data_IF_798018106904
#
_entry.id   IF_798018106904
#
_cell.length_a   1.000
_cell.length_b   1.000
_cell.length_c   1.000
_cell.angle_alpha   90.00
_cell.angle_beta   90.00
_cell.angle_gamma   90.00
#
_symmetry.space_group_name_H-M   'P 1'
#
loop_
_entity.id
_entity.type
_entity.pdbx_description
1 polymer ?
#
# COMPACT_ATOMS: atom_id res chain seq x y z
N UNK A 1 9.48 -33.08 57.12
CA UNK A 1 9.83 -31.65 57.61
C UNK A 1 9.71 -30.93 56.16
N UNK A 2 8.94 -31.07 55.69
CA UNK A 2 9.09 -30.34 54.04
C UNK A 2 8.59 -28.42 54.48
N UNK A 3 9.54 -28.06 53.52
CA UNK A 3 9.24 -26.40 53.70
C UNK A 3 9.57 -25.53 52.07
N UNK A 4 8.51 -25.75 51.78
CA UNK A 4 8.12 -24.52 50.90
C UNK A 4 8.26 -23.50 51.06
N UNK A 5 8.50 -22.75 50.92
CA UNK A 5 8.93 -21.33 50.62
C UNK A 5 8.21 -20.32 49.62
N UNK A 6 6.88 -19.74 50.13
CA UNK A 6 6.75 -18.40 48.67
C UNK A 6 7.26 -17.24 48.78
N UNK A 7 7.38 -16.95 47.25
CA UNK A 7 7.95 -15.74 46.70
C UNK A 7 7.13 -15.37 45.99
N UNK A 8 6.61 -14.42 45.93
CA UNK A 8 5.68 -13.73 44.65
C UNK A 8 6.92 -12.66 44.25
N UNK A 9 7.09 -12.53 42.24
CA UNK A 9 7.73 -11.71 41.67
C UNK A 9 6.54 -11.03 40.79
N UNK A 10 6.48 -10.40 40.66
CA UNK A 10 5.57 -9.79 39.63
C UNK A 10 6.17 -9.72 38.70
N UNK A 11 5.74 -9.98 37.18
CA UNK A 11 5.68 -9.71 36.02
C UNK A 11 5.54 -8.54 35.64
N UNK A 12 6.71 -7.78 35.52
CA UNK A 12 7.36 -6.55 34.70
C UNK A 12 6.59 -6.85 33.02
N UNK A 13 5.87 -6.32 33.11
CA UNK A 13 4.99 -6.20 31.82
C UNK A 13 5.85 -4.74 31.23
N UNK A 14 7.17 -4.51 30.69
CA UNK A 14 7.28 -3.33 29.83
C UNK A 14 8.24 -4.17 28.78
N UNK A 15 7.41 -3.73 27.96
CA UNK A 15 8.39 -3.67 26.41
C UNK A 15 7.36 -2.90 25.34
N UNK A 16 7.86 -1.71 25.57
CA UNK A 16 7.48 -0.45 24.60
C UNK A 16 6.60 -1.39 23.00
N UNK A 17 5.61 -1.49 22.96
CA UNK A 17 5.14 -1.65 21.75
C UNK A 17 5.09 -0.12 20.46
N UNK A 18 6.56 -0.05 20.18
CA UNK A 18 6.56 1.02 19.39
C UNK A 18 5.24 0.66 18.26
N UNK A 19 4.82 1.70 17.87
CA UNK A 19 3.53 1.35 16.73
C UNK A 19 4.37 1.82 15.87
N UNK A 20 5.17 0.58 14.98
CA UNK A 20 5.74 0.76 13.70
C UNK A 20 4.45 1.01 13.03
N UNK A 21 4.64 1.66 12.21
CA UNK A 21 3.20 2.59 11.39
C UNK A 21 3.59 1.76 9.76
N UNK A 22 4.36 1.04 9.91
CA UNK A 22 4.90 0.17 8.20
C UNK A 22 5.38 -1.17 8.62
N UNK A 23 4.20 -1.96 8.98
CA UNK A 23 4.46 -3.49 8.88
C UNK A 23 4.51 -3.58 8.07
N UNK A 24 6.30 -4.65 7.62
CA UNK A 24 6.46 -4.86 6.48
C UNK A 24 5.58 -5.85 5.69
N UNK A 25 5.80 -6.02 4.61
CA UNK A 25 4.91 -6.25 3.38
C UNK A 25 4.69 -7.60 3.70
N UNK A 26 4.21 -8.72 3.79
CA UNK A 26 4.25 -10.25 3.41
C UNK A 26 4.52 -10.37 2.23
N UNK A 27 5.31 -11.79 2.05
CA UNK A 27 5.80 -12.26 1.01
C UNK A 27 5.09 -12.44 -0.35
N UNK A 28 3.99 -12.55 0.31
CA UNK A 28 2.61 -12.63 -1.55
C UNK A 28 1.81 -10.82 -1.90
N UNK A 29 2.45 -9.86 -0.71
CA UNK A 29 1.89 -8.70 -1.32
C UNK A 29 3.47 -8.37 -1.74
N UNK A 30 4.98 -8.52 -1.63
CA UNK A 30 5.88 -8.45 -1.88
C UNK A 30 5.92 -8.68 -3.51
N UNK A 31 5.18 -10.17 -3.65
CA UNK A 31 5.52 -9.90 -5.12
C UNK A 31 4.45 -9.52 -6.65
N UNK A 32 3.17 -9.69 -5.39
CA UNK A 32 2.16 -8.72 -6.01
C UNK A 32 2.64 -7.33 -6.76
N UNK A 33 3.23 -6.36 -5.15
CA UNK A 33 3.66 -4.64 -5.82
C UNK A 33 5.06 -5.40 -6.69
N UNK A 34 5.47 -6.22 -6.92
CA UNK A 34 6.74 -6.34 -8.32
C UNK A 34 5.69 -6.56 -9.43
N UNK A 35 4.37 -7.09 -9.33
CA UNK A 35 3.58 -7.39 -10.63
C UNK A 35 3.06 -6.32 -10.72
N UNK A 36 2.69 -5.31 -9.91
CA UNK A 36 2.03 -3.88 -10.18
C UNK A 36 2.73 -3.33 -10.30
N UNK A 37 3.95 -3.28 -10.02
CA UNK A 37 5.12 -2.17 -10.85
C UNK A 37 5.76 -2.81 -11.84
N UNK A 38 5.78 -3.57 -12.22
CA UNK A 38 6.04 -4.44 -13.67
C UNK A 38 4.52 -3.66 -14.94
N UNK A 39 2.98 -4.01 -14.82
CA UNK A 39 1.94 -3.97 -15.09
C UNK A 39 2.54 -2.52 -15.51
N UNK A 40 2.59 -1.18 -14.38
CA UNK A 40 2.20 0.30 -14.53
C UNK A 40 3.69 0.40 -15.14
N UNK A 41 4.96 0.08 -15.09
CA UNK A 41 5.73 0.37 -15.77
C UNK A 41 6.45 0.08 -17.36
N UNK A 42 5.51 -0.78 -17.45
CA UNK A 42 5.54 -2.05 -19.03
C UNK A 42 4.64 -1.48 -20.11
N UNK A 43 3.50 -0.31 -19.07
CA UNK A 43 2.43 -0.02 -20.01
C UNK A 43 2.74 0.84 -21.32
N UNK A 44 1.91 0.53 -22.47
CA UNK A 44 2.14 1.79 -23.78
C UNK A 44 2.65 3.30 -22.99
N UNK A 45 3.72 4.05 -23.40
CA UNK A 45 3.54 4.88 -23.65
C UNK A 45 2.69 5.85 -24.24
N UNK A 46 2.02 7.18 -23.81
CA UNK A 46 1.09 7.59 -24.81
C UNK A 46 1.90 9.01 -25.52
N UNK A 47 1.36 9.24 -26.88
CA UNK A 47 1.58 10.47 -27.38
C UNK A 47 1.12 11.76 -27.18
N UNK A 48 -0.06 11.35 -26.58
CA UNK A 48 -1.41 12.30 -26.26
C UNK A 48 -1.29 12.96 -24.79
N UNK A 49 -0.92 14.14 -25.10
CA UNK A 49 -0.61 14.59 -23.88
C UNK A 49 -1.47 14.96 -22.51
N UNK A 50 -3.01 15.37 -23.28
CA UNK A 50 -4.48 14.97 -22.26
C UNK A 50 -4.40 13.77 -21.78
N UNK A 51 -4.38 12.05 -22.24
CA UNK A 51 -4.08 11.29 -21.82
C UNK A 51 -3.35 10.44 -21.49
N UNK A 52 -2.24 10.74 -20.36
CA UNK A 52 -1.28 10.22 -19.91
C UNK A 52 -1.62 8.88 -19.41
N UNK A 53 -0.49 7.94 -19.34
CA UNK A 53 -0.68 6.44 -18.80
C UNK A 53 -0.61 6.59 -17.58
N UNK A 54 -0.73 5.93 -17.24
CA UNK A 54 -0.82 5.80 -15.59
C UNK A 54 0.53 5.37 -14.53
N UNK A 55 1.46 5.66 -15.14
CA UNK A 55 2.98 5.66 -15.18
C UNK A 55 3.61 7.20 -15.32
N UNK A 56 2.87 7.72 -16.27
CA UNK A 56 3.24 9.14 -16.79
C UNK A 56 2.63 9.88 -15.61
N UNK A 57 1.28 9.81 -15.30
CA UNK A 57 0.53 10.44 -14.15
C UNK A 57 1.32 10.47 -12.95
N UNK A 58 1.41 9.39 -12.75
CA UNK A 58 2.53 8.97 -11.34
C UNK A 58 3.82 9.89 -11.40
N UNK A 59 4.43 10.21 -12.20
CA UNK A 59 5.78 10.79 -12.79
C UNK A 59 5.37 12.41 -12.49
N UNK A 60 4.21 12.66 -12.90
CA UNK A 60 3.52 13.75 -12.96
C UNK A 60 2.76 14.59 -11.73
N UNK A 61 2.88 13.80 -10.32
CA UNK A 61 2.78 13.57 -9.22
C UNK A 61 1.01 13.44 -9.18
N UNK A 62 0.57 13.68 -10.22
CA UNK A 62 -0.94 13.43 -10.49
C UNK A 62 -1.40 12.37 -9.40
N UNK A 63 -3.12 13.12 -8.75
CA UNK A 63 -3.15 12.40 -7.82
C UNK A 63 -3.83 11.13 -8.40
N UNK A 64 -3.73 9.57 -8.15
CA UNK A 64 -4.21 8.69 -8.53
C UNK A 64 -5.30 8.10 -7.46
N UNK A 65 -6.57 7.51 -8.41
CA UNK A 65 -7.41 7.40 -7.75
C UNK A 65 -7.24 5.68 -7.69
N UNK A 66 -7.19 5.52 -6.48
CA UNK A 66 -7.10 3.96 -5.64
C UNK A 66 -7.84 2.67 -6.75
N UNK A 67 -9.48 3.18 -6.48
CA UNK A 67 -10.45 2.84 -7.70
C UNK A 67 -10.60 2.66 -9.20
N UNK A 68 -9.46 3.45 -9.84
CA UNK A 68 -9.58 3.33 -10.90
C UNK A 68 -8.23 2.81 -11.27
N UNK A 69 -7.18 2.91 -10.51
CA UNK A 69 -5.59 2.31 -10.56
C UNK A 69 -6.20 0.73 -10.25
N UNK A 70 -7.00 0.21 -9.49
CA UNK A 70 -7.23 -1.02 -9.26
C UNK A 70 -8.32 -1.56 -10.48
N UNK A 71 -9.59 -1.07 -10.89
CA UNK A 71 -10.19 -1.24 -11.76
C UNK A 71 -9.22 -1.41 -13.17
N UNK A 72 -8.83 -0.94 -13.87
CA UNK A 72 -7.25 -0.78 -14.70
C UNK A 72 -6.31 -2.09 -14.33
N UNK A 73 -5.64 -2.33 -13.50
CA UNK A 73 -4.97 -3.48 -12.99
C UNK A 73 -5.74 -4.82 -13.20
N UNK A 74 -6.89 -5.10 -12.73
CA UNK A 74 -7.54 -6.45 -13.27
C UNK A 74 -8.29 -6.22 -14.59
N UNK A 75 -8.45 -4.98 -15.00
CA UNK A 75 -8.62 -5.65 -16.88
C UNK A 75 -7.71 -6.13 -17.66
N UNK A 76 -6.79 -6.73 -16.86
CA UNK A 76 -6.09 -8.11 -17.36
C UNK A 76 -4.62 -7.32 -17.91
N UNK A 77 -4.50 -5.84 -16.98
CA UNK A 77 -3.13 -5.87 -16.88
C UNK A 77 -1.88 -6.45 -15.81
N UNK A 78 -2.80 -6.75 -15.16
CA UNK A 78 -1.50 -7.82 -14.32
C UNK A 78 -1.62 -9.18 -14.59
N UNK A 79 -2.55 -10.03 -15.35
CA UNK A 79 -2.55 -11.00 -16.53
C UNK A 79 -1.08 -10.76 -17.76
N UNK A 80 -1.78 -9.84 -18.33
CA UNK A 80 -0.11 -9.30 -19.14
C UNK A 80 0.67 -9.63 -18.70
N UNK A 81 1.34 -9.45 -17.45
CA UNK A 81 2.85 -9.41 -16.83
C UNK A 81 2.57 -10.63 -15.89
N UNK A 82 1.60 -11.61 -16.39
CA UNK A 82 1.80 -12.86 -15.50
C UNK A 82 1.16 -13.14 -14.14
N UNK A 83 0.42 -12.39 -14.14
CA UNK A 83 -0.15 -12.57 -12.51
C UNK A 83 -1.48 -13.21 -12.30
N UNK A 84 -1.97 -14.01 -12.39
CA UNK A 84 -2.96 -15.22 -12.05
C UNK A 84 -4.13 -14.63 -11.24
N UNK A 85 -4.48 -13.17 -11.02
CA UNK A 85 -4.83 -12.52 -9.25
C UNK A 85 -5.42 -11.39 -9.87
N UNK A 86 -6.19 -11.01 -8.32
CA UNK A 86 -6.59 -9.92 -8.49
C UNK A 86 -6.14 -8.78 -7.49
N UNK A 87 -6.01 -7.40 -7.75
CA UNK A 87 -5.32 -6.95 -6.44
C UNK A 87 -6.69 -6.26 -5.99
N UNK A 88 -6.63 -6.16 -4.84
CA UNK A 88 -7.86 -5.43 -3.95
C UNK A 88 -7.18 -3.56 -3.72
N UNK A 89 -8.34 -2.82 -3.67
CA UNK A 89 -7.89 -1.50 -3.26
C UNK A 89 -7.03 -1.12 -2.40
N UNK A 90 -7.22 -1.88 -1.54
CA UNK A 90 -6.07 -1.73 -0.14
C UNK A 90 -4.76 -2.03 -0.40
N UNK A 91 -4.68 -3.07 -1.31
CA UNK A 91 -3.34 -3.66 -2.02
C UNK A 91 -2.42 -2.49 -2.60
N UNK A 92 -3.31 -2.20 -3.55
CA UNK A 92 -3.13 -0.88 -4.18
C UNK A 92 -2.06 0.59 -3.50
N UNK A 93 -2.89 0.37 -2.55
CA UNK A 93 -2.31 1.52 -2.08
C UNK A 93 -1.78 1.91 -1.00
N UNK A 94 -1.54 0.42 -0.46
CA UNK A 94 0.33 -0.20 0.15
C UNK A 94 1.26 -0.02 -0.95
N UNK A 95 0.93 -0.43 -1.69
CA UNK A 95 1.68 -0.57 -3.33
C UNK A 95 2.17 0.98 -3.44
N UNK A 96 1.11 2.01 -3.83
CA UNK A 96 1.13 3.29 -3.60
C UNK A 96 2.63 4.38 -2.41
N UNK A 97 1.92 3.70 -1.25
CA UNK A 97 2.96 4.15 -0.49
C UNK A 97 4.04 3.34 -0.17
N UNK A 98 4.58 2.40 -0.50
CA UNK A 98 5.88 1.77 -0.70
C UNK A 98 6.66 2.41 -2.18
N UNK A 99 5.85 2.85 -2.98
CA UNK A 99 6.66 3.34 -3.93
C UNK A 99 6.67 5.06 -3.95
N UNK A 100 6.06 5.83 -3.17
CA UNK A 100 5.90 7.63 -2.39
C UNK A 100 5.20 7.47 -4.08
N UNK A 101 4.06 6.82 -4.14
CA UNK A 101 2.90 7.27 -5.13
C UNK A 101 1.95 8.12 -4.48
N UNK A 102 1.49 9.45 -5.12
CA UNK A 102 0.24 9.94 -4.22
C UNK A 102 -0.99 9.49 -4.81
N UNK A 103 -2.36 9.14 -3.61
CA UNK A 103 -2.81 7.84 -3.83
C UNK A 103 -4.12 8.66 -3.11
N UNK A 104 -5.13 8.50 -4.15
CA UNK A 104 -6.48 9.00 -3.10
C UNK A 104 -7.71 7.90 -3.16
N UNK A 105 -8.36 7.86 -2.43
CA UNK A 105 -9.86 7.22 -2.60
C UNK A 105 -10.83 8.40 -3.74
N UNK A 106 -11.62 8.19 -4.49
CA UNK A 106 -12.21 8.50 -5.24
C UNK A 106 -13.55 9.23 -4.33
N UNK A 107 -13.64 9.39 -2.86
CA UNK A 107 -14.54 9.96 -2.24
C UNK A 107 -14.03 10.84 -1.22
N UNK A 108 -12.57 10.96 -0.33
CA UNK A 108 -12.15 11.88 0.57
C UNK A 108 -11.51 13.10 0.49
N UNK A 109 -11.85 13.57 -0.36
CA UNK A 109 -11.61 15.46 0.00
C UNK A 109 -12.24 15.93 1.22
N UNK A 110 -12.53 16.06 2.07
CA UNK A 110 -13.06 15.56 3.05
C UNK A 110 -11.85 16.01 4.41
N UNK A 111 -10.99 16.70 3.77
CA UNK A 111 -9.81 17.39 4.68
C UNK A 111 -10.36 18.09 5.75
N UNK A 112 -10.62 17.03 7.68
CA UNK A 112 -10.95 17.87 8.44
C UNK A 112 -9.51 18.50 8.68
N UNK A 113 -9.60 20.33 8.60
CA UNK A 113 -8.54 20.92 8.92
C UNK A 113 -7.93 20.84 10.41
N UNK A 114 -6.74 20.30 10.05
CA UNK A 114 -5.91 20.16 11.43
C UNK A 114 -5.69 21.75 11.95
N UNK A 115 -6.26 21.95 12.74
CA UNK A 115 -5.67 23.16 13.44
C UNK A 115 -4.51 23.09 13.99
N UNK A 116 -3.68 23.49 13.64
CA UNK A 116 -2.07 23.66 14.20
C UNK A 116 -2.53 24.86 15.77
N UNK A 117 -2.68 23.87 16.65
CA UNK A 117 -2.77 24.96 18.17
C UNK A 117 -0.90 24.76 17.58
#
# INVERSE_FOLDING_TARGET
MILTSPGGGAVDINEDTEISLHLSPTAQQSALFSHITRAVTSAPRTTDPENPSWHEKMLMYDPVILEDLTAWLNEGQLTRVGYDGEASPTDVKKWCESKSVCCLWRGNRRGKERKRL
#
